data_IF_230434375034
#
_entry.id   IF_230434375034
#
_cell.length_a   1.000
_cell.length_b   1.000
_cell.length_c   1.000
_cell.angle_alpha   90.00
_cell.angle_beta   90.00
_cell.angle_gamma   90.00
#
_symmetry.space_group_name_H-M   'P 1'
#
loop_
_entity.id
_entity.type
_entity.pdbx_description
1 polymer ?
#
# COMPACT_ATOMS: atom_id res chain seq x y z
N UNK A 1 -19.64 15.14 -23.76
CA UNK A 1 -18.48 15.07 -23.82
C UNK A 1 -18.52 16.77 -23.28
N UNK A 2 -17.75 17.04 -22.01
CA UNK A 2 -17.48 17.83 -21.35
C UNK A 2 -17.30 19.60 -21.91
N UNK A 3 -17.45 19.68 -22.81
CA UNK A 3 -17.63 21.06 -23.91
C UNK A 3 -16.10 21.72 -23.51
N UNK A 4 -14.88 21.35 -23.07
CA UNK A 4 -14.05 22.21 -22.93
C UNK A 4 -13.49 22.32 -24.11
N UNK A 5 -12.66 23.07 -24.88
CA UNK A 5 -11.92 23.58 -25.75
C UNK A 5 -10.78 22.83 -25.99
N UNK A 6 -10.06 22.88 -24.41
CA UNK A 6 -8.79 22.34 -24.59
C UNK A 6 -8.91 20.86 -23.69
N UNK A 7 -8.02 19.73 -23.86
CA UNK A 7 -8.39 18.74 -23.09
C UNK A 7 -7.02 17.79 -23.63
N UNK A 8 -6.02 18.09 -22.48
CA UNK A 8 -5.13 17.60 -22.35
C UNK A 8 -4.47 16.11 -21.39
N UNK A 9 -3.96 15.24 -22.35
CA UNK A 9 -3.77 13.66 -21.90
C UNK A 9 -2.91 13.07 -22.05
N UNK A 10 -2.32 12.05 -21.68
CA UNK A 10 -1.26 11.26 -22.08
C UNK A 10 -0.94 10.65 -23.52
N UNK A 11 0.12 10.35 -23.94
CA UNK A 11 0.34 9.62 -25.35
C UNK A 11 -0.56 8.47 -25.17
N UNK A 12 -0.66 8.10 -26.38
CA UNK A 12 -1.40 6.70 -26.16
C UNK A 12 -0.88 5.48 -25.98
N UNK A 13 0.15 5.48 -26.35
CA UNK A 13 1.28 4.12 -25.39
C UNK A 13 1.28 4.36 -24.12
N UNK A 14 1.17 5.24 -23.63
CA UNK A 14 0.98 5.44 -21.34
C UNK A 14 -0.56 5.23 -21.14
N UNK A 15 -1.51 4.95 -21.95
CA UNK A 15 -2.72 4.68 -21.67
C UNK A 15 -3.39 3.61 -21.30
N UNK A 16 -4.02 2.86 -20.78
CA UNK A 16 -4.93 1.56 -20.40
C UNK A 16 -5.24 1.45 -21.53
N UNK A 17 -6.04 2.30 -21.84
CA UNK A 17 -7.12 2.19 -23.15
C UNK A 17 -6.29 3.48 -24.12
N UNK A 18 -5.82 2.77 -25.25
CA UNK A 18 -4.92 3.65 -26.37
C UNK A 18 -6.31 4.83 -26.98
N UNK A 19 -7.04 4.27 -27.54
CA UNK A 19 -8.00 4.89 -28.24
C UNK A 19 -8.70 6.35 -27.38
N UNK A 20 -8.53 6.25 -25.89
CA UNK A 20 -9.36 7.47 -25.17
C UNK A 20 -8.54 8.97 -25.62
N UNK A 21 -7.02 8.41 -26.21
CA UNK A 21 -6.34 9.66 -27.02
C UNK A 21 -7.18 10.18 -28.18
N UNK A 22 -7.76 9.40 -28.84
CA UNK A 22 -9.03 10.61 -29.85
C UNK A 22 -9.77 11.37 -29.06
N UNK A 23 -9.96 11.62 -27.69
CA UNK A 23 -10.72 12.60 -27.37
C UNK A 23 -9.99 13.90 -26.16
N UNK A 24 -8.27 13.70 -26.74
CA UNK A 24 -7.90 14.73 -26.34
C UNK A 24 -7.26 15.71 -27.30
N UNK A 25 -7.71 17.13 -27.11
CA UNK A 25 -6.92 17.88 -28.89
C UNK A 25 -5.36 17.66 -28.09
N UNK A 26 -4.82 17.72 -27.03
CA UNK A 26 -3.32 17.98 -26.70
C UNK A 26 -2.60 16.74 -25.55
N UNK A 27 -1.72 16.38 -26.44
CA UNK A 27 -0.80 14.90 -26.09
C UNK A 27 0.23 15.02 -25.42
N UNK A 28 0.82 14.62 -24.26
CA UNK A 28 2.07 14.84 -24.23
C UNK A 28 2.67 13.73 -24.81
N UNK A 29 4.75 14.26 -25.14
CA UNK A 29 5.49 12.75 -25.92
C UNK A 29 5.03 11.93 -25.14
N UNK A 30 5.64 10.52 -25.46
CA UNK A 30 5.70 9.30 -24.69
C UNK A 30 6.38 9.50 -24.11
N UNK A 31 6.15 8.92 -22.93
CA UNK A 31 6.91 8.62 -21.19
C UNK A 31 7.40 7.26 -21.17
N UNK A 32 8.55 7.19 -20.72
CA UNK A 32 9.05 5.39 -20.68
C UNK A 32 8.28 4.78 -18.94
N UNK A 33 8.27 3.98 -19.18
CA UNK A 33 7.29 2.78 -17.51
C UNK A 33 8.24 2.42 -16.91
N UNK A 34 9.66 3.12 -16.92
CA UNK A 34 10.20 3.05 -16.09
C UNK A 34 10.54 4.39 -14.64
N UNK A 35 9.00 5.22 -15.00
CA UNK A 35 8.96 6.60 -14.35
C UNK A 35 8.28 6.29 -13.34
N UNK A 36 8.01 6.77 -12.03
CA UNK A 36 7.01 6.72 -11.07
C UNK A 36 5.73 6.82 -11.71
N UNK A 37 4.98 6.17 -11.31
CA UNK A 37 3.38 6.78 -11.36
C UNK A 37 3.31 8.13 -11.19
N UNK A 38 3.38 8.79 -9.94
CA UNK A 38 3.52 10.00 -9.46
C UNK A 38 3.61 10.95 -10.10
N UNK A 39 5.44 10.80 -10.49
CA UNK A 39 5.82 12.08 -11.68
C UNK A 39 5.33 11.63 -13.13
N UNK A 40 4.68 10.53 -13.62
CA UNK A 40 4.06 10.31 -14.94
C UNK A 40 3.10 11.12 -14.87
N UNK A 41 2.01 11.37 -14.12
CA UNK A 41 1.15 12.42 -13.48
C UNK A 41 1.19 13.74 -13.28
N UNK A 42 2.07 14.43 -12.92
CA UNK A 42 3.21 15.89 -12.76
C UNK A 42 3.16 16.15 -14.14
N UNK A 43 3.63 15.33 -14.98
CA UNK A 43 4.08 15.93 -16.31
C UNK A 43 3.12 16.24 -17.00
N UNK A 44 1.90 15.86 -16.78
CA UNK A 44 0.80 16.15 -17.56
C UNK A 44 0.75 18.19 -17.16
N UNK A 45 1.16 18.34 -16.05
CA UNK A 45 0.99 19.88 -15.51
C UNK A 45 2.41 20.46 -16.21
N UNK A 46 3.33 20.01 -17.00
CA UNK A 46 4.26 20.67 -18.18
C UNK A 46 3.19 21.62 -19.09
N UNK A 47 2.30 20.82 -19.32
CA UNK A 47 0.90 21.73 -20.26
C UNK A 47 0.47 22.74 -19.82
N UNK A 48 0.33 22.95 -18.72
CA UNK A 48 -0.07 24.87 -18.13
C UNK A 48 1.28 25.52 -17.42
N UNK A 49 2.51 24.96 -17.81
CA UNK A 49 3.88 25.71 -17.54
C UNK A 49 4.48 25.27 -16.11
N UNK A 50 4.12 24.55 -15.56
CA UNK A 50 4.16 23.51 -14.18
C UNK A 50 4.92 22.89 -14.36
N UNK A 51 6.22 23.17 -13.56
CA UNK A 51 7.46 22.15 -13.45
C UNK A 51 7.16 21.54 -12.48
N UNK A 52 6.91 20.36 -11.69
CA UNK A 52 6.87 19.80 -10.13
C UNK A 52 7.92 18.43 -10.57
N UNK A 53 9.09 18.67 -9.65
CA UNK A 53 9.36 17.07 -8.94
C UNK A 53 9.33 17.05 -7.74
N UNK A 54 8.54 17.64 -6.70
CA UNK A 54 8.47 16.97 -5.35
C UNK A 54 7.41 16.82 -5.34
N UNK A 55 6.64 16.03 -4.55
CA UNK A 55 5.44 15.37 -4.57
C UNK A 55 5.36 15.82 -2.77
N UNK A 56 3.69 16.58 -2.31
CA UNK A 56 3.59 16.75 -1.17
C UNK A 56 1.67 16.07 -1.40
N UNK A 57 1.05 15.34 -0.11
CA UNK A 57 0.13 14.84 -0.19
C UNK A 57 -0.70 15.32 1.16
N UNK A 58 -1.12 16.84 0.75
CA UNK A 58 -1.68 17.41 2.38
C UNK A 58 -2.95 17.05 2.63
N UNK A 59 -3.27 15.71 3.07
CA UNK A 59 -4.36 14.85 3.49
C UNK A 59 -4.48 15.46 5.05
N UNK A 60 -5.78 16.06 5.00
CA UNK A 60 -6.64 16.54 6.17
C UNK A 60 -7.93 15.67 6.66
N UNK A 61 -7.47 14.40 7.52
CA UNK A 61 -8.36 14.53 8.16
C UNK A 61 -9.31 14.93 9.69
N UNK A 62 -10.77 14.73 9.06
CA UNK A 62 -11.76 15.55 10.56
C UNK A 62 -11.15 15.14 11.79
N UNK A 63 -11.27 15.71 12.81
CA UNK A 63 -10.44 15.31 14.03
C UNK A 63 -11.73 14.21 14.72
N UNK A 64 -13.17 14.41 14.09
CA UNK A 64 -14.13 13.72 14.64
C UNK A 64 -13.51 11.98 14.30
N UNK A 65 -13.44 12.06 12.91
CA UNK A 65 -12.45 10.25 12.25
C UNK A 65 -11.44 10.10 12.92
N UNK A 66 -10.65 10.90 13.59
CA UNK A 66 -9.31 10.11 14.53
C UNK A 66 -9.80 10.04 16.11
N UNK A 67 -10.61 10.98 16.35
CA UNK A 67 -11.49 10.18 17.50
C UNK A 67 -11.75 8.87 17.65
N UNK A 68 -13.06 9.05 16.74
CA UNK A 68 -13.82 7.88 16.40
C UNK A 68 -12.89 6.76 16.27
N UNK A 69 -11.73 6.43 15.58
CA UNK A 69 -10.56 5.64 15.18
C UNK A 69 -9.67 5.30 16.54
N UNK A 70 -9.63 6.03 17.82
CA UNK A 70 -8.80 5.98 18.49
C UNK A 70 -9.50 5.21 19.86
N UNK A 71 -11.23 5.39 19.90
CA UNK A 71 -12.11 4.78 20.46
C UNK A 71 -12.15 3.38 19.83
N UNK A 72 -12.29 3.11 18.93
CA UNK A 72 -12.54 2.20 18.51
C UNK A 72 -11.48 0.94 18.87
N UNK A 73 -10.03 1.40 18.83
CA UNK A 73 -8.91 0.84 18.69
C UNK A 73 -8.43 0.29 20.73
N UNK A 74 -9.41 1.60 21.21
CA UNK A 74 -9.02 0.80 22.66
C UNK A 74 -9.93 -0.29 22.77
N UNK A 75 -10.83 -0.93 22.27
CA UNK A 75 -11.56 -1.82 22.20
C UNK A 75 -11.08 -3.13 21.59
N UNK A 76 -9.87 -3.08 21.19
CA UNK A 76 -8.87 -4.17 20.67
C UNK A 76 -7.98 -4.18 21.63
N UNK A 77 -7.88 -3.47 22.57
CA UNK A 77 -6.70 -3.50 23.35
C UNK A 77 -5.37 -3.00 23.60
N UNK A 78 -5.44 -2.15 22.56
CA UNK A 78 -4.19 -0.90 22.08
C UNK A 78 -4.00 -0.37 23.52
N UNK A 79 -2.99 -0.48 23.40
CA UNK A 79 -2.83 0.82 24.22
C UNK A 79 -1.60 1.90 24.08
N UNK A 80 -2.13 3.10 23.93
CA UNK A 80 -1.91 4.44 22.91
C UNK A 80 0.32 4.40 23.78
N UNK A 81 0.56 3.86 24.43
CA UNK A 81 2.26 3.53 24.68
C UNK A 81 2.88 2.42 23.66
N UNK A 82 2.12 1.64 23.15
CA UNK A 82 2.41 0.69 22.25
C UNK A 82 2.69 1.26 20.86
N UNK A 83 3.33 0.48 20.33
CA UNK A 83 3.63 0.70 18.94
C UNK A 83 2.58 0.23 17.97
N UNK A 84 2.14 1.16 17.56
CA UNK A 84 0.79 0.12 16.28
C UNK A 84 1.01 -0.69 15.26
N UNK A 85 1.16 -1.54 14.91
CA UNK A 85 1.84 -2.22 13.87
C UNK A 85 0.91 -3.15 13.31
N UNK A 86 0.35 -2.17 11.75
CA UNK A 86 -0.65 -3.10 11.34
C UNK A 86 -0.37 -3.96 10.18
N UNK A 87 -1.06 -4.76 10.25
CA UNK A 87 -0.87 -6.10 8.95
C UNK A 87 -1.82 -5.95 8.03
N UNK A 88 -1.83 -5.25 7.05
CA UNK A 88 -2.60 -5.31 5.85
C UNK A 88 -3.04 -6.96 5.13
N UNK A 89 -3.21 -7.63 5.79
CA UNK A 89 -3.34 -8.81 4.93
C UNK A 89 -3.67 -9.52 3.75
N UNK A 90 -4.69 -8.46 3.16
CA UNK A 90 -5.95 -8.31 2.50
C UNK A 90 -4.78 -7.56 0.69
N UNK A 91 -5.73 -8.10 0.00
CA UNK A 91 -5.53 -7.32 -1.35
C UNK A 91 -6.97 -7.75 -2.37
N UNK A 92 -7.26 -6.55 -3.25
CA UNK A 92 -7.90 -7.19 -4.60
C UNK A 92 -7.88 -8.38 -5.91
N UNK A 93 -6.47 -8.11 -5.39
CA UNK A 93 -6.02 -9.56 -6.08
C UNK A 93 -5.58 -10.40 -5.99
N UNK A 94 -5.74 -11.95 -5.74
CA UNK A 94 -5.43 -13.09 -5.41
C UNK A 94 -3.57 -13.01 -5.56
N UNK A 95 -3.34 -12.75 -6.66
CA UNK A 95 -1.85 -13.09 -7.26
C UNK A 95 -0.98 -11.78 -6.34
N UNK A 96 -1.75 -10.92 -5.49
CA UNK A 96 -0.73 -9.61 -4.16
C UNK A 96 -1.38 -10.18 -2.98
N UNK A 97 -1.90 -11.11 -2.96
CA UNK A 97 -2.15 -11.92 -0.94
C UNK A 97 -0.66 -12.80 -1.14
N UNK A 98 -0.51 -11.70 -0.10
CA UNK A 98 0.47 -12.92 0.79
C UNK A 98 -0.27 -14.26 1.69
N UNK A 99 0.33 -14.97 1.98
CA UNK A 99 -0.32 -16.61 2.48
C UNK A 99 -0.32 -16.70 4.38
N UNK A 100 -1.81 -16.75 4.21
CA UNK A 100 -2.17 -17.01 5.91
C UNK A 100 -0.57 -17.29 6.40
N UNK A 101 -0.11 -18.33 6.19
CA UNK A 101 0.53 -19.25 7.33
C UNK A 101 2.22 -18.32 7.07
N UNK A 102 2.42 -17.30 5.96
CA UNK A 102 3.43 -16.74 6.34
C UNK A 102 3.54 -15.02 6.64
N UNK A 103 1.85 -14.90 6.93
CA UNK A 103 1.41 -14.11 7.96
C UNK A 103 1.73 -14.19 9.65
N UNK A 104 1.34 -15.47 9.69
CA UNK A 104 1.41 -16.02 10.94
C UNK A 104 2.63 -15.81 11.62
N UNK A 105 3.85 -16.51 10.70
CA UNK A 105 5.10 -16.41 11.12
C UNK A 105 5.69 -15.28 11.30
N UNK A 106 5.40 -14.36 10.20
CA UNK A 106 5.88 -13.20 10.35
C UNK A 106 6.10 -12.50 11.84
N UNK A 107 4.02 -12.68 12.70
CA UNK A 107 3.86 -12.08 13.53
C UNK A 107 4.13 -12.71 14.60
N UNK A 108 4.53 -13.86 14.55
CA UNK A 108 5.29 -14.98 16.07
C UNK A 108 6.55 -14.10 15.53
N UNK A 109 7.32 -13.57 14.55
CA UNK A 109 8.83 -13.42 14.62
C UNK A 109 8.82 -12.08 15.13
N UNK A 110 8.43 -11.09 14.91
CA UNK A 110 8.01 -9.54 15.44
C UNK A 110 7.17 -9.67 16.47
N UNK A 111 6.97 -10.47 17.42
CA UNK A 111 6.17 -10.49 18.62
C UNK A 111 7.01 -9.71 19.59
N UNK A 112 6.80 -8.53 19.95
CA UNK A 112 7.35 -8.04 21.67
C UNK A 112 6.03 -7.61 22.45
N UNK A 113 6.96 -7.01 23.29
CA UNK A 113 6.11 -6.43 24.60
C UNK A 113 5.79 -4.81 24.07
N UNK A 114 6.32 -4.39 23.29
CA UNK A 114 6.79 -2.79 23.00
C UNK A 114 5.60 -2.61 21.79
N UNK A 115 5.53 -3.62 20.99
CA UNK A 115 4.74 -3.50 19.64
C UNK A 115 3.21 -4.03 19.72
N UNK A 116 2.17 -3.39 19.19
CA UNK A 116 0.77 -3.37 19.61
C UNK A 116 0.37 -3.88 17.93
N UNK A 117 0.02 -5.35 17.59
CA UNK A 117 0.23 -6.09 15.95
C UNK A 117 -1.42 -5.76 15.85
N UNK A 118 -1.91 -5.26 14.66
CA UNK A 118 -3.22 -5.22 14.36
C UNK A 118 -3.21 -6.13 12.69
N UNK A 119 -4.39 -6.67 12.70
CA UNK A 119 -4.86 -7.16 11.27
C UNK A 119 -5.69 -6.19 10.68
N UNK A 120 -5.36 -5.64 9.59
CA UNK A 120 -6.72 -4.55 8.95
C UNK A 120 -6.76 -5.51 7.75
N UNK A 121 -8.27 -5.70 7.48
CA UNK A 121 -8.98 -5.81 6.09
C UNK A 121 -10.54 -4.93 5.79
N UNK A 122 -10.60 -5.25 4.71
CA UNK A 122 -11.36 -4.29 4.13
C UNK A 122 -13.07 -4.96 3.41
N UNK A 123 -12.88 -6.01 3.50
CA UNK A 123 -14.45 -7.19 2.63
C UNK A 123 -14.20 -8.41 3.68
N UNK A 124 -15.44 -9.27 3.38
CA UNK A 124 -15.54 -10.74 4.37
C UNK A 124 -14.50 -11.07 3.62
N UNK A 125 -13.54 -11.53 2.32
CA UNK A 125 -13.31 -12.35 1.97
C UNK A 125 -11.39 -12.16 2.91
N UNK A 126 -11.35 -10.62 2.98
CA UNK A 126 -9.86 -10.57 3.73
C UNK A 126 -10.03 -10.62 5.15
N UNK A 127 -11.44 -10.32 5.65
CA UNK A 127 -11.76 -10.93 6.96
C UNK A 127 -11.34 -12.29 7.06
N UNK A 128 -11.92 -13.02 6.34
CA UNK A 128 -11.86 -14.40 6.70
C UNK A 128 -10.37 -14.97 6.50
N UNK A 129 -9.65 -14.00 5.73
CA UNK A 129 -7.97 -14.22 5.85
C UNK A 129 -7.83 -13.86 6.90
N UNK A 130 -7.62 -12.95 7.47
CA UNK A 130 -7.30 -11.75 9.20
C UNK A 130 -7.77 -13.06 9.98
N UNK A 131 -8.69 -13.51 9.98
CA UNK A 131 -9.59 -14.74 11.35
C UNK A 131 -9.08 -16.39 10.92
N UNK A 132 -8.67 -16.46 9.64
CA UNK A 132 -7.51 -17.60 10.22
C UNK A 132 -5.79 -17.13 10.59
N UNK A 133 -5.55 -15.78 10.35
CA UNK A 133 -4.29 -16.04 11.01
C UNK A 133 -4.65 -15.27 12.42
N UNK A 134 -5.61 -14.59 13.13
CA UNK A 134 -5.98 -14.25 14.57
C UNK A 134 -6.41 -15.97 15.13
N UNK A 135 -7.14 -16.65 14.64
CA UNK A 135 -6.84 -17.82 15.22
C UNK A 135 -5.85 -18.48 15.91
N UNK A 136 -4.47 -17.92 14.95
CA UNK A 136 -3.41 -18.93 15.45
C UNK A 136 -2.18 -17.92 15.88
N UNK A 137 -2.23 -16.58 15.86
CA UNK A 137 -1.22 -15.97 16.80
C UNK A 137 -2.10 -15.18 17.69
N UNK A 138 -3.39 -15.34 17.72
CA UNK A 138 -4.41 -14.45 18.78
C UNK A 138 -4.29 -12.66 18.74
N UNK A 139 -3.28 -12.19 17.63
CA UNK A 139 -3.48 -10.97 17.13
C UNK A 139 -4.88 -10.35 16.78
N UNK A 140 -5.49 -9.22 17.65
CA UNK A 140 -6.69 -8.38 17.10
C UNK A 140 -7.00 -8.27 15.67
N UNK A 141 -8.31 -8.53 15.08
CA UNK A 141 -8.55 -7.61 14.01
C UNK A 141 -9.05 -6.63 14.32
N UNK A 142 -9.07 -5.75 13.51
CA UNK A 142 -9.39 -3.87 12.83
C UNK A 142 -10.95 -4.31 13.35
N UNK A 143 -11.74 -3.52 13.78
CA UNK A 143 -12.86 -3.45 13.83
C UNK A 143 -13.44 -3.08 12.10
N UNK A 144 -14.80 -3.47 11.63
CA UNK A 144 -15.01 -2.55 10.33
C UNK A 144 -14.71 -1.07 10.30
N UNK A 145 -14.06 -0.62 9.74
CA UNK A 145 -13.64 0.89 8.83
C UNK A 145 -14.07 1.31 7.96
N UNK A 146 -14.85 2.49 7.82
CA UNK A 146 -14.77 3.23 6.68
C UNK A 146 -13.98 3.67 6.17
N UNK A 147 -13.55 3.45 4.44
CA UNK A 147 -12.51 4.54 4.22
C UNK A 147 -11.47 5.44 4.75
N UNK A 148 -12.39 6.28 5.28
CA UNK A 148 -11.79 7.70 6.28
C UNK A 148 -10.96 7.20 7.43
N UNK A 149 -11.55 6.28 8.10
CA UNK A 149 -11.43 6.21 9.65
C UNK A 149 -10.17 4.50 8.95
N UNK A 150 -9.98 4.34 7.87
CA UNK A 150 -9.20 3.55 7.79
C UNK A 150 -7.71 4.60 7.25
N UNK A 151 -7.76 5.26 6.50
CA UNK A 151 -6.75 6.60 6.35
C UNK A 151 -6.55 6.71 7.99
N UNK A 152 -7.19 7.42 8.57
CA UNK A 152 -6.72 8.08 10.40
C UNK A 152 -5.95 6.63 11.07
N UNK A 153 -6.50 5.28 10.85
CA UNK A 153 -5.78 4.11 11.34
C UNK A 153 -4.28 3.87 11.10
N UNK A 154 -4.27 4.34 9.73
CA UNK A 154 -3.08 4.13 9.10
C UNK A 154 -1.63 5.37 9.64
N UNK A 155 -2.53 6.39 9.59
CA UNK A 155 -1.94 7.89 9.83
C UNK A 155 -1.71 7.67 11.84
N UNK A 156 -1.82 6.76 12.50
CA UNK A 156 -1.69 6.87 13.64
C UNK A 156 -0.43 5.28 14.05
N UNK A 157 -0.34 4.24 12.75
CA UNK A 157 0.69 3.61 12.87
C UNK A 157 1.98 4.04 13.01
N UNK A 158 2.95 3.20 13.29
CA UNK A 158 4.42 3.20 13.49
C UNK A 158 4.89 2.57 12.65
N UNK A 159 4.10 1.25 11.91
CA UNK A 159 4.79 0.43 10.84
C UNK A 159 3.12 0.16 10.11
N UNK A 160 3.55 0.02 8.75
CA UNK A 160 2.92 -0.95 7.65
C UNK A 160 3.02 -1.92 7.39
N UNK A 161 2.77 -3.09 6.85
CA UNK A 161 3.11 -4.19 6.16
C UNK A 161 1.82 -4.58 5.41
N UNK A 162 2.36 -4.30 3.97
CA UNK A 162 0.98 -4.82 3.21
C UNK A 162 1.79 -5.32 1.87
N UNK A 163 0.55 -6.23 1.18
CA UNK A 163 0.74 -5.82 -0.52
C UNK A 163 0.71 -4.90 -1.19
N UNK A 164 0.35 -4.56 -2.36
CA UNK A 164 0.80 -3.89 -3.20
C UNK A 164 -1.15 -2.81 -3.60
N UNK A 165 -1.62 -2.51 -2.37
CA UNK A 165 -3.29 -2.14 -2.03
C UNK A 165 -3.40 -0.89 -1.85
N UNK A 166 -4.52 -0.20 -1.70
CA UNK A 166 -4.93 1.40 -0.86
C UNK A 166 -3.80 1.71 0.19
N UNK A 167 -3.91 0.54 1.28
CA UNK A 167 -3.13 0.74 2.59
C UNK A 167 -1.97 1.11 2.50
N UNK A 168 -1.05 0.49 1.81
CA UNK A 168 0.53 1.01 1.27
C UNK A 168 0.43 2.37 0.60
N UNK A 169 -0.38 2.36 0.04
CA UNK A 169 -0.10 4.10 -0.47
C UNK A 169 -0.83 5.30 0.06
N UNK A 170 -1.49 4.93 0.96
CA UNK A 170 -2.07 5.56 1.86
C UNK A 170 -0.69 5.91 3.12
N UNK A 171 -0.25 4.65 3.81
CA UNK A 171 0.81 4.70 4.59
C UNK A 171 1.84 6.04 3.65
N UNK A 172 2.48 5.64 2.45
CA UNK A 172 3.51 6.60 1.90
C UNK A 172 2.60 7.77 1.86
N UNK A 173 1.38 8.25 1.18
CA UNK A 173 0.80 9.52 1.89
C UNK A 173 0.84 10.17 2.46
N UNK A 174 0.74 9.10 4.05
CA UNK A 174 0.96 10.29 5.40
C UNK A 174 2.56 10.45 5.51
N UNK A 175 3.30 9.88 5.01
CA UNK A 175 4.54 9.25 5.02
C UNK A 175 4.72 8.89 6.57
N UNK A 176 3.96 7.52 6.64
CA UNK A 176 4.36 6.27 7.87
C UNK A 176 4.81 5.44 6.86
N UNK A 177 5.83 4.87 8.06
CA UNK A 177 6.90 3.75 7.87
C UNK A 177 5.58 2.12 7.32
N UNK A 178 6.77 1.92 5.81
CA UNK A 178 6.04 0.61 4.86
C UNK A 178 6.84 -0.24 4.81
N UNK A 179 6.37 -1.43 5.20
CA UNK A 179 6.87 -2.55 4.50
C UNK A 179 6.55 -3.50 3.09
N UNK A 180 6.89 -2.92 2.11
CA UNK A 180 5.64 -3.54 0.55
C UNK A 180 5.68 -4.55 0.20
N UNK A 181 5.20 -5.82 0.29
CA UNK A 181 5.43 -7.04 -0.11
C UNK A 181 4.85 -6.86 -1.89
N UNK A 182 5.62 -7.28 -2.74
CA UNK A 182 5.37 -7.13 -4.23
C UNK A 182 5.69 -8.66 -4.74
N UNK A 183 4.63 -8.98 -5.41
CA UNK A 183 4.40 -10.36 -6.23
C UNK A 183 4.82 -9.53 -7.83
N UNK A 184 3.57 -9.76 -8.53
CA UNK A 184 3.33 -9.07 -9.98
C UNK A 184 3.69 -8.22 -10.61
N UNK A 185 3.72 -6.87 -9.37
CA UNK A 185 3.76 -5.45 -9.94
C UNK A 185 5.46 -5.11 -9.70
N UNK A 186 5.51 -4.03 -10.53
CA UNK A 186 6.65 -3.08 -10.12
C UNK A 186 6.93 -2.15 -9.31
N UNK A 187 7.43 -2.50 -8.74
CA UNK A 187 7.26 -0.85 -6.95
C UNK A 187 8.18 0.29 -7.40
N UNK A 188 9.24 -0.08 -8.69
CA UNK A 188 9.36 1.06 -9.50
C UNK A 188 8.64 2.15 -9.86
N UNK A 189 7.10 1.51 -10.31
CA UNK A 189 6.14 2.08 -11.36
C UNK A 189 4.85 2.71 -9.87
N UNK A 190 4.38 1.64 -8.99
CA UNK A 190 3.96 1.91 -7.91
C UNK A 190 3.67 2.06 -6.60
N UNK A 191 5.25 1.45 -5.93
CA UNK A 191 5.59 1.13 -4.63
C UNK A 191 6.15 2.53 -3.99
N UNK A 192 6.05 2.15 -2.84
CA UNK A 192 6.89 3.48 -1.67
C UNK A 192 7.40 4.18 -2.13
N UNK A 193 7.76 5.80 -2.36
CA UNK A 193 8.20 6.69 -3.16
C UNK A 193 9.30 7.25 -2.00
N UNK A 194 8.97 6.97 -0.70
CA UNK A 194 10.26 7.55 0.28
C UNK A 194 11.44 6.84 0.30
N UNK A 195 12.27 7.01 0.24
CA UNK A 195 13.74 6.46 0.58
C UNK A 195 13.87 5.76 1.98
N UNK A 196 12.84 5.62 2.51
CA UNK A 196 13.28 5.05 3.81
C UNK A 196 12.43 3.96 3.91
N UNK A 197 11.44 3.76 3.54
CA UNK A 197 10.06 2.59 2.82
C UNK A 197 11.05 1.63 2.45
N UNK A 198 10.85 0.28 2.81
CA UNK A 198 10.83 -1.00 2.33
C UNK A 198 10.39 -1.91 1.40
N UNK A 199 10.86 -2.41 0.54
CA UNK A 199 10.18 -3.43 -0.09
C UNK A 199 10.61 -4.85 -0.15
N UNK A 200 9.73 -5.73 -0.12
CA UNK A 200 10.37 -7.48 -0.30
C UNK A 200 10.12 -7.69 -1.78
N UNK A 201 10.33 -8.27 -2.36
CA UNK A 201 10.59 -8.08 -4.05
C UNK A 201 11.73 -9.24 -4.46
N UNK A 202 11.23 -10.29 -5.08
CA UNK A 202 12.24 -11.56 -5.40
C UNK A 202 11.77 -11.31 -7.43
N UNK A 203 13.37 -11.09 -7.76
CA UNK A 203 13.46 -10.81 -9.25
C UNK A 203 13.27 -12.43 -9.63
N UNK A 204 11.86 -11.98 -10.80
CA UNK A 204 11.60 -13.25 -11.68
C UNK A 204 11.90 -12.72 -13.27
N UNK A 205 11.97 -14.43 -13.89
CA UNK A 205 11.19 -14.05 -15.76
C UNK A 205 9.91 -13.63 -16.00
N UNK A 206 9.44 -13.94 -15.39
CA UNK A 206 7.76 -13.61 -15.46
C UNK A 206 7.67 -11.83 -14.57
N UNK A 207 8.47 -11.34 -13.92
CA UNK A 207 8.78 -10.28 -13.12
C UNK A 207 7.43 -9.06 -13.38
N UNK A 208 6.77 -8.61 -12.76
CA UNK A 208 6.02 -7.90 -13.16
C UNK A 208 5.60 -7.69 -14.48
N UNK A 209 4.18 -8.58 -14.34
CA UNK A 209 3.69 -9.32 -15.20
C UNK A 209 1.98 -8.84 -15.43
N UNK A 210 2.06 -8.06 -13.87
CA UNK A 210 0.63 -7.62 -13.62
C UNK A 210 -0.82 -8.64 -13.90
N UNK A 211 -0.55 -9.64 -13.58
CA UNK A 211 -1.20 -11.25 -13.78
C UNK A 211 -2.11 -10.99 -12.71
N UNK A 212 -3.45 -10.95 -13.27
CA UNK A 212 -4.67 -11.25 -12.14
C UNK A 212 -4.44 -12.70 -11.58
N UNK A 213 -4.47 -13.55 -12.38
CA UNK A 213 -4.52 -14.91 -11.99
C UNK A 213 -3.08 -15.47 -12.20
N UNK A 214 -2.53 -16.35 -11.47
CA UNK A 214 -1.25 -17.29 -11.71
C UNK A 214 -1.42 -18.45 -10.87
N UNK A 215 -1.19 -19.38 -11.52
CA UNK A 215 -1.55 -21.04 -11.58
C UNK A 215 -0.13 -21.17 -10.07
N UNK A 216 1.02 -20.44 -10.28
CA UNK A 216 2.41 -20.72 -9.28
C UNK A 216 2.33 -19.67 -8.30
N UNK A 217 2.13 -18.54 -8.69
CA UNK A 217 2.44 -17.11 -7.50
C UNK A 217 3.57 -17.66 -6.76
N UNK A 218 4.90 -17.99 -7.67
CA UNK A 218 5.92 -18.22 -7.58
C UNK A 218 7.10 -16.63 -6.51
N UNK A 219 6.88 -15.78 -7.26
CA UNK A 219 7.09 -14.17 -6.65
C UNK A 219 6.74 -14.22 -5.05
N UNK A 220 5.67 -14.61 -4.72
CA UNK A 220 5.45 -14.16 -3.23
C UNK A 220 5.47 -15.11 -2.74
N UNK A 221 5.60 -16.24 -2.63
CA UNK A 221 6.41 -17.55 -2.57
C UNK A 221 7.79 -17.72 -2.08
N UNK A 222 8.56 -17.00 -2.76
CA UNK A 222 9.88 -16.73 -2.52
C UNK A 222 10.17 -15.80 -1.20
N UNK A 223 9.12 -14.77 -1.41
CA UNK A 223 9.11 -13.57 -0.22
C UNK A 223 8.61 -14.86 1.23
N UNK A 224 10.20 -14.54 2.15
CA UNK A 224 9.97 -14.98 3.14
C UNK A 224 9.52 -14.17 4.25
N UNK A 225 9.10 -14.63 5.60
CA UNK A 225 8.75 -14.01 6.81
C UNK A 225 9.95 -13.56 7.74
N UNK A 226 11.29 -14.13 7.40
CA UNK A 226 12.47 -13.51 8.17
C UNK A 226 13.17 -12.13 7.18
N UNK A 227 12.45 -12.61 6.01
CA UNK A 227 13.08 -11.05 5.34
C UNK A 227 11.97 -9.50 5.49
N UNK A 228 11.18 -10.26 5.76
CA UNK A 228 9.83 -8.92 5.99
C UNK A 228 10.45 -8.52 7.07
N UNK A 229 10.37 -9.51 8.56
CA UNK A 229 10.50 -9.04 9.42
C UNK A 229 12.06 -8.19 9.78
N UNK A 230 13.27 -8.78 9.08
CA UNK A 230 14.39 -7.62 9.06
C UNK A 230 13.91 -6.85 8.80
N UNK A 231 13.45 -6.07 7.76
CA UNK A 231 13.17 -4.94 6.82
C UNK A 231 12.44 -4.34 8.08
N UNK A 232 11.15 -4.64 8.48
CA UNK A 232 10.18 -4.08 9.46
C UNK A 232 10.72 -3.75 10.57
N UNK A 233 11.93 -4.58 11.08
CA UNK A 233 12.86 -3.92 12.33
C UNK A 233 13.89 -3.10 12.03
N UNK A 234 14.64 -3.05 10.70
CA UNK A 234 15.03 -1.72 10.65
C UNK A 234 14.56 -0.78 10.03
N UNK A 235 13.44 -0.38 9.44
CA UNK A 235 12.12 0.06 9.85
C UNK A 235 11.88 0.77 10.84
N UNK A 236 11.55 0.41 12.21
CA UNK A 236 11.01 0.28 13.90
C UNK A 236 12.68 1.44 14.34
N UNK A 237 13.67 0.68 13.84
CA UNK A 237 14.75 1.21 14.22
C UNK A 237 15.12 2.83 13.72
N UNK A 238 15.64 3.18 12.63
CA UNK A 238 15.18 4.07 12.50
C UNK A 238 14.66 4.97 12.58
N UNK A 239 13.11 5.13 12.81
CA UNK A 239 12.13 5.93 13.49
C UNK A 239 12.09 5.84 15.09
N UNK A 240 12.81 4.81 15.74
CA UNK A 240 12.63 5.05 17.01
C UNK A 240 13.14 6.63 17.82
#
# INVERSE_FOLDING_TARGET
ISGSKKRTGFHRKNLREPLASLFYTEKLEEIPETIHVISKNLKLLTRVGIQEEQYEFPLVLPAEISEAVKVKLRKTGYDEQEKLILFNVGAAWETKRWFPEKWIELIEIMKTKEFFPLLLWGNEEEKALASQVHKKTQVPLAPFLSLQEVMALIKESSLLVSGDTFALQAACAFSRPVVGIFGPSNPQRNGPFSPHDKVAIHGMECGNCYKRKCPTIECLKKITPQEVAALSHQLLKENA
#
